data_IF_948790968306
#
_entry.id   IF_948790968306
#
_cell.length_a   1.000
_cell.length_b   1.000
_cell.length_c   1.000
_cell.angle_alpha   90.00
_cell.angle_beta   90.00
_cell.angle_gamma   90.00
#
_symmetry.space_group_name_H-M   'P 1'
#
loop_
_entity.id
_entity.type
_entity.pdbx_description
1 polymer ?
#
# COMPACT_ATOMS: atom_id res chain seq x y z
N UNK A 1 -31.00 13.43 32.57
CA UNK A 1 -30.84 12.47 33.89
C UNK A 1 -29.49 12.03 33.57
N UNK A 2 -29.00 12.20 34.45
CA UNK A 2 -27.35 11.73 34.44
C UNK A 2 -27.17 10.72 35.61
N UNK A 3 -26.11 9.48 34.85
CA UNK A 3 -26.08 8.13 35.79
C UNK A 3 -24.14 8.07 35.76
N UNK A 4 -23.92 7.47 36.77
CA UNK A 4 -22.26 7.54 36.93
C UNK A 4 -21.53 6.48 35.88
N UNK A 5 -22.63 5.39 35.37
CA UNK A 5 -22.24 4.17 34.87
C UNK A 5 -23.28 3.74 33.72
N UNK A 6 -23.13 2.92 32.84
CA UNK A 6 -23.94 1.94 32.11
C UNK A 6 -25.01 1.15 33.02
N UNK A 7 -23.95 0.31 33.77
CA UNK A 7 -25.12 -0.18 34.57
C UNK A 7 -26.18 0.74 35.78
N UNK A 8 -26.04 1.43 36.28
CA UNK A 8 -26.53 2.62 37.23
C UNK A 8 -27.43 2.87 36.22
N UNK A 9 -27.30 3.45 35.31
CA UNK A 9 -28.92 3.64 33.68
C UNK A 9 -29.55 2.71 33.64
N UNK A 10 -28.85 0.97 33.38
CA UNK A 10 -29.56 -0.03 33.25
C UNK A 10 -30.91 -0.45 34.05
N UNK A 11 -30.44 0.11 35.92
CA UNK A 11 -30.69 -0.37 37.12
C UNK A 11 -32.07 0.56 36.75
N UNK A 12 -32.15 1.80 36.16
CA UNK A 12 -33.16 3.01 36.55
C UNK A 12 -34.52 2.33 36.23
N UNK A 13 -35.31 2.55 37.12
CA UNK A 13 -36.94 2.47 36.92
C UNK A 13 -37.91 3.63 37.51
N UNK A 14 -38.04 4.38 36.69
CA UNK A 14 -38.92 5.70 36.91
C UNK A 14 -40.27 5.40 36.67
N UNK A 15 -41.27 5.96 37.08
CA UNK A 15 -42.30 5.90 36.57
C UNK A 15 -42.81 6.67 35.35
N UNK A 16 -42.07 7.40 34.77
CA UNK A 16 -41.79 7.87 33.40
C UNK A 16 -40.54 7.89 32.68
N UNK A 17 -40.28 6.99 31.78
CA UNK A 17 -39.05 6.80 31.28
C UNK A 17 -38.79 8.63 30.52
N UNK A 18 -37.61 9.35 30.98
CA UNK A 18 -37.44 10.68 30.31
C UNK A 18 -36.75 10.19 28.87
N UNK A 19 -36.77 11.25 28.09
CA UNK A 19 -36.49 11.47 26.86
C UNK A 19 -35.16 10.97 26.42
N UNK A 20 -33.94 11.61 27.73
CA UNK A 20 -32.83 11.63 27.23
C UNK A 20 -32.02 10.84 28.58
N UNK A 21 -30.89 10.18 28.70
CA UNK A 21 -29.76 9.92 29.55
C UNK A 21 -28.71 10.37 29.37
N UNK A 22 -27.69 10.67 30.16
CA UNK A 22 -26.53 10.79 29.84
C UNK A 22 -25.90 9.91 30.97
N UNK A 23 -24.28 9.26 30.41
CA UNK A 23 -24.16 8.64 31.43
C UNK A 23 -22.56 8.97 31.38
N UNK A 24 -21.66 9.24 32.64
CA UNK A 24 -20.51 9.73 32.95
C UNK A 24 -18.99 8.98 32.68
N UNK A 25 -19.29 7.42 32.44
CA UNK A 25 -18.46 6.55 32.04
C UNK A 25 -19.33 4.91 31.48
N UNK A 26 -18.70 4.20 30.85
CA UNK A 26 -19.43 3.14 30.23
C UNK A 26 -19.51 2.05 31.75
N UNK A 27 -18.18 1.89 32.09
CA UNK A 27 -18.36 0.99 32.89
C UNK A 27 -17.63 1.26 34.32
N UNK A 28 -17.11 2.69 34.77
CA UNK A 28 -16.65 3.21 35.99
C UNK A 28 -17.04 4.76 35.27
N UNK A 29 -17.49 5.52 36.42
CA UNK A 29 -17.79 7.26 36.01
C UNK A 29 -15.94 8.10 35.68
N UNK A 30 -15.62 8.73 34.78
CA UNK A 30 -14.84 8.65 34.25
C UNK A 30 -13.34 7.75 33.12
N UNK A 31 -13.90 6.90 33.12
CA UNK A 31 -13.66 6.19 31.80
C UNK A 31 -13.65 6.27 30.91
N UNK A 32 -13.99 7.23 30.47
CA UNK A 32 -13.65 8.10 29.15
C UNK A 32 -14.68 7.60 27.63
N UNK A 33 -15.78 6.29 28.56
CA UNK A 33 -16.87 5.80 27.71
C UNK A 33 -18.32 6.35 28.60
N UNK A 34 -18.13 7.71 28.46
CA UNK A 34 -19.09 8.65 28.60
C UNK A 34 -20.31 8.88 27.54
N UNK A 35 -21.52 8.84 27.82
CA UNK A 35 -22.29 9.59 26.38
C UNK A 35 -23.79 9.99 26.64
N UNK A 36 -24.16 10.32 25.99
CA UNK A 36 -25.97 11.01 25.91
C UNK A 36 -26.38 9.51 24.65
N UNK A 37 -27.60 9.26 25.69
CA UNK A 37 -28.50 8.41 24.86
C UNK A 37 -29.78 9.39 25.02
N UNK A 38 -30.52 9.15 23.70
CA UNK A 38 -32.00 9.29 23.62
C UNK A 38 -32.62 7.83 23.58
N UNK A 39 -34.16 8.58 23.85
CA UNK A 39 -35.12 7.43 24.33
C UNK A 39 -35.53 6.73 22.52
N UNK A 40 -35.69 5.43 22.33
CA UNK A 40 -35.54 4.84 21.20
C UNK A 40 -37.37 4.28 21.44
N UNK A 41 -38.26 3.78 20.14
CA UNK A 41 -39.24 3.23 19.63
C UNK A 41 -38.99 1.62 20.27
N UNK A 42 -37.92 0.98 20.07
CA UNK A 42 -37.68 -0.38 19.90
C UNK A 42 -36.18 -0.65 20.02
N UNK A 43 -35.54 -1.85 20.17
CA UNK A 43 -34.58 -2.25 20.87
C UNK A 43 -33.33 -1.92 19.27
N UNK A 44 -32.75 -1.28 19.66
CA UNK A 44 -31.69 -0.72 18.54
C UNK A 44 -30.62 -2.47 18.02
N UNK A 45 -29.97 -2.35 16.70
CA UNK A 45 -29.10 -3.67 16.37
C UNK A 45 -27.90 -3.57 16.35
N UNK A 46 -27.53 -2.87 17.21
CA UNK A 46 -26.24 -2.26 17.37
C UNK A 46 -25.66 -1.92 18.99
N UNK A 47 -24.38 -2.42 19.22
CA UNK A 47 -24.02 -2.68 20.51
C UNK A 47 -24.07 -1.56 21.23
N UNK A 48 -24.12 -0.04 20.78
CA UNK A 48 -24.46 0.94 21.05
C UNK A 48 -25.58 1.31 21.81
N UNK A 49 -26.09 0.84 22.53
CA UNK A 49 -27.63 0.48 22.76
C UNK A 49 -27.65 0.48 24.73
N UNK A 50 -28.76 1.00 25.35
CA UNK A 50 -29.36 0.00 26.56
C UNK A 50 -30.56 -0.03 27.06
N UNK A 51 -31.26 -0.60 27.81
CA UNK A 51 -32.72 -0.78 28.10
C UNK A 51 -32.30 -0.46 29.74
N UNK A 52 -33.74 0.69 29.80
CA UNK A 52 -33.83 0.63 31.47
C UNK A 52 -34.41 -0.12 32.30
N UNK A 53 -34.92 -0.47 33.42
CA UNK A 53 -35.96 -1.33 33.54
C UNK A 53 -36.83 -1.17 33.94
N UNK A 54 -37.58 -0.32 33.78
CA UNK A 54 -39.11 -0.01 33.05
C UNK A 54 -39.35 -0.58 31.76
N UNK A 55 -38.01 -0.96 31.13
CA UNK A 55 -38.39 -1.64 29.33
C UNK A 55 -37.81 -0.39 28.26
N UNK A 56 -37.90 0.80 28.48
CA UNK A 56 -37.55 1.95 27.63
C UNK A 56 -36.06 1.40 27.19
N UNK A 57 -36.22 1.33 26.11
CA UNK A 57 -34.73 1.44 24.99
C UNK A 57 -34.16 3.25 24.82
N UNK A 58 -33.15 3.01 24.80
CA UNK A 58 -32.18 4.20 24.40
C UNK A 58 -31.05 3.40 23.13
N UNK A 59 -30.56 4.77 22.75
CA UNK A 59 -29.23 4.43 21.72
C UNK A 59 -28.30 5.98 22.00
N UNK A 60 -27.37 6.08 21.61
CA UNK A 60 -26.53 6.75 21.70
C UNK A 60 -26.54 7.93 20.83
N UNK A 61 -26.33 8.65 20.84
CA UNK A 61 -26.88 10.38 20.48
C UNK A 61 -25.51 11.30 20.09
N UNK A 62 -23.77 10.64 20.51
CA UNK A 62 -23.48 11.16 19.60
C UNK A 62 -22.82 12.15 18.18
N UNK A 63 -21.96 12.68 18.25
CA UNK A 63 -22.00 13.38 16.82
C UNK A 63 -20.56 11.81 16.35
N UNK A 64 -19.71 11.54 17.29
CA UNK A 64 -18.72 10.72 16.56
C UNK A 64 -18.86 9.15 18.19
N UNK A 65 -18.94 8.49 17.67
CA UNK A 65 -18.88 7.10 18.35
C UNK A 65 -17.46 6.73 18.88
N UNK A 66 -16.96 6.83 20.17
CA UNK A 66 -15.27 6.31 20.52
C UNK A 66 -16.17 5.25 21.46
N UNK A 67 -14.85 4.20 20.81
CA UNK A 67 -14.59 2.62 21.42
C UNK A 67 -15.30 2.61 22.63
N UNK A 68 -14.47 3.49 23.66
CA UNK A 68 -15.20 3.51 24.96
C UNK A 68 -16.33 3.37 25.32
N UNK A 69 -17.21 4.23 24.04
CA UNK A 69 -18.92 4.52 24.47
C UNK A 69 -19.34 3.12 24.26
N UNK A 70 -19.13 2.01 23.94
CA UNK A 70 -19.54 1.23 23.50
C UNK A 70 -18.37 -0.50 24.79
N UNK A 71 -18.06 0.08 25.58
CA UNK A 71 -17.22 -0.54 26.27
C UNK A 71 -16.36 -1.36 25.66
N UNK A 72 -15.52 -0.98 24.55
CA UNK A 72 -14.57 -1.71 24.11
C UNK A 72 -12.96 -1.63 24.70
N UNK A 73 -12.94 -2.99 25.52
CA UNK A 73 -12.09 -3.22 26.82
C UNK A 73 -10.49 -2.80 26.47
N UNK A 74 -10.02 -1.88 27.04
CA UNK A 74 -8.45 -1.47 26.49
C UNK A 74 -7.79 -2.83 26.93
N UNK A 75 -6.88 -3.05 26.11
CA UNK A 75 -6.15 -4.38 26.52
C UNK A 75 -6.95 -5.56 26.68
N UNK A 76 -7.89 -5.64 25.63
CA UNK A 76 -8.74 -7.23 25.59
C UNK A 76 -7.74 -8.03 25.36
N UNK A 77 -8.00 -9.36 25.64
CA UNK A 77 -7.33 -10.37 24.84
C UNK A 77 -7.39 -10.77 23.62
N UNK A 78 -8.66 -10.39 23.14
CA UNK A 78 -8.78 -10.60 21.96
C UNK A 78 -10.04 -9.78 21.68
N UNK A 79 -9.54 -8.33 20.69
CA UNK A 79 -10.60 -7.52 20.47
C UNK A 79 -11.53 -7.87 19.30
N UNK A 80 -11.22 -8.86 18.48
CA UNK A 80 -11.54 -8.72 17.15
C UNK A 80 -13.41 -8.90 16.78
N UNK A 81 -13.96 -9.55 17.50
CA UNK A 81 -15.60 -9.47 17.74
C UNK A 81 -16.31 -8.07 17.75
N UNK A 82 -15.34 -7.95 19.11
CA UNK A 82 -16.08 -6.60 20.15
C UNK A 82 -15.68 -4.53 19.00
N UNK A 83 -14.67 -5.34 18.38
CA UNK A 83 -14.16 -4.13 17.43
C UNK A 83 -15.12 -4.41 16.02
N UNK A 84 -15.41 -5.14 15.60
CA UNK A 84 -16.25 -5.33 14.52
C UNK A 84 -17.63 -4.50 14.78
N UNK A 85 -18.20 -5.13 16.17
CA UNK A 85 -19.28 -4.48 16.61
C UNK A 85 -19.84 -2.97 16.68
N UNK A 86 -18.53 -2.57 17.44
CA UNK A 86 -18.02 -1.22 16.82
C UNK A 86 -18.03 -0.65 16.33
N UNK A 87 -17.62 -1.06 15.08
CA UNK A 87 -17.75 -0.57 13.43
C UNK A 87 -19.34 -0.74 12.94
N UNK A 88 -19.88 -1.30 13.30
CA UNK A 88 -21.12 -1.57 12.75
C UNK A 88 -22.03 -0.92 13.45
N UNK A 89 -21.64 -0.27 14.59
CA UNK A 89 -22.56 0.89 15.85
C UNK A 89 -22.59 2.12 14.71
N UNK A 90 -21.41 2.28 14.32
CA UNK A 90 -21.05 3.47 13.64
C UNK A 90 -21.62 3.81 12.79
N UNK A 91 -21.38 2.88 11.87
CA UNK A 91 -22.19 2.83 10.60
C UNK A 91 -23.57 2.96 10.48
N UNK A 92 -24.01 2.14 11.52
CA UNK A 92 -25.38 2.17 11.65
C UNK A 92 -26.02 3.59 12.34
N UNK A 93 -25.54 4.19 13.26
CA UNK A 93 -25.61 5.66 13.82
C UNK A 93 -25.27 6.38 12.44
N UNK A 94 -24.65 6.21 11.33
CA UNK A 94 -24.58 6.82 10.51
C UNK A 94 -23.55 8.33 11.38
N UNK A 95 -22.30 8.05 12.03
CA UNK A 95 -21.56 8.50 12.25
C UNK A 95 -19.71 8.30 12.87
N UNK A 96 -18.42 8.65 12.60
CA UNK A 96 -17.62 8.56 12.21
C UNK A 96 -17.15 7.46 13.63
N UNK A 97 -16.11 6.62 13.74
CA UNK A 97 -15.88 6.25 14.77
C UNK A 97 -14.06 6.02 15.20
N UNK A 98 -14.40 6.72 16.46
CA UNK A 98 -13.16 6.62 16.62
C UNK A 98 -12.83 6.12 17.64
N UNK A 99 -11.49 5.36 18.01
CA UNK A 99 -10.33 5.06 18.47
C UNK A 99 -9.12 5.93 18.94
N UNK A 100 -9.16 6.00 20.67
CA UNK A 100 -8.68 7.48 21.21
C UNK A 100 -6.99 7.36 21.10
N UNK A 101 -6.75 8.26 21.22
CA UNK A 101 -4.91 8.33 21.44
C UNK A 101 -4.33 7.44 22.23
N UNK A 102 -3.36 6.61 22.36
CA UNK A 102 -3.12 5.49 23.10
C UNK A 102 -3.78 4.35 23.43
N UNK A 103 -5.16 4.10 22.60
CA UNK A 103 -5.58 3.02 23.06
C UNK A 103 -4.78 1.70 22.22
N UNK A 104 -4.46 0.61 22.51
CA UNK A 104 -4.27 -0.34 22.20
C UNK A 104 -5.23 -2.05 22.17
N UNK A 105 -5.41 -2.47 21.00
CA UNK A 105 -5.86 -3.66 21.04
C UNK A 105 -5.25 -4.72 20.39
N UNK A 106 -5.35 -6.20 20.70
CA UNK A 106 -5.06 -7.29 20.78
C UNK A 106 -5.87 -7.79 19.57
N UNK A 107 -4.95 -8.40 18.80
CA UNK A 107 -6.21 -9.33 17.69
C UNK A 107 -5.28 -10.80 17.75
N UNK A 108 -5.27 -11.82 18.87
CA UNK A 108 -4.69 -12.97 18.63
C UNK A 108 -5.19 -13.74 17.59
N UNK A 109 -6.84 -13.84 17.16
CA UNK A 109 -7.03 -14.26 16.35
C UNK A 109 -8.36 -13.39 15.54
N UNK A 110 -8.79 -13.94 14.22
CA UNK A 110 -10.22 -13.19 13.76
C UNK A 110 -9.59 -12.15 13.09
N UNK A 111 -10.63 -11.68 12.24
CA UNK A 111 -10.33 -10.93 10.82
C UNK A 111 -11.53 -9.61 11.61
N UNK A 112 -10.93 -8.07 11.72
CA UNK A 112 -12.31 -7.28 11.63
C UNK A 112 -12.51 -6.90 10.48
N UNK A 113 -13.77 -7.11 10.16
CA UNK A 113 -14.45 -6.80 9.15
C UNK A 113 -14.99 -5.00 9.27
N UNK A 114 -14.41 -4.76 7.91
CA UNK A 114 -14.53 -3.38 7.17
C UNK A 114 -16.20 -3.10 6.42
N UNK A 115 -16.90 -2.17 7.99
CA UNK A 115 -18.24 -2.10 6.96
C UNK A 115 -18.60 -1.09 5.62
N UNK A 116 -19.57 -1.64 4.83
CA UNK A 116 -19.32 0.57 3.68
C UNK A 116 -20.18 1.30 4.70
N UNK A 117 -19.91 2.49 4.25
CA UNK A 117 -19.87 3.69 4.81
C UNK A 117 -19.49 3.99 5.91
N UNK A 118 -18.36 3.45 6.27
CA UNK A 118 -17.36 3.96 7.50
C UNK A 118 -16.42 4.82 7.37
N UNK A 119 -15.90 5.81 8.22
CA UNK A 119 -15.21 6.43 8.86
C UNK A 119 -15.04 6.16 9.91
N UNK A 120 -13.67 5.98 10.18
CA UNK A 120 -13.26 5.06 11.10
C UNK A 120 -10.96 6.07 11.65
N UNK A 121 -11.05 6.90 12.85
CA UNK A 121 -10.27 7.71 12.78
C UNK A 121 -9.56 6.65 13.95
N UNK A 122 -7.83 6.68 14.21
CA UNK A 122 -7.42 5.88 15.14
C UNK A 122 -6.03 6.69 15.79
N UNK A 123 -6.13 8.19 15.38
CA UNK A 123 -5.02 9.04 15.80
C UNK A 123 -4.27 8.29 16.67
N UNK A 124 -2.80 8.02 16.84
CA UNK A 124 -2.30 7.47 17.87
C UNK A 124 -2.78 6.20 18.67
N UNK A 125 -3.60 5.31 18.02
CA UNK A 125 -4.15 3.58 18.57
C UNK A 125 -2.70 3.17 18.00
N UNK A 126 -2.79 2.17 18.11
CA UNK A 126 -2.21 1.01 18.27
C UNK A 126 -2.96 -0.37 17.72
N UNK A 127 -3.61 -1.50 16.78
CA UNK A 127 -4.12 -2.19 16.34
C UNK A 127 -3.25 -3.43 15.99
N UNK A 128 -2.63 -4.68 17.34
CA UNK A 128 -1.78 -5.73 17.17
C UNK A 128 -2.40 -7.07 17.00
N UNK A 129 -1.69 -7.49 16.08
CA UNK A 129 -0.90 -9.38 15.61
C UNK A 129 -0.53 -9.00 17.09
N UNK A 130 -0.95 -10.30 17.57
CA UNK A 130 -0.14 -10.78 19.20
C UNK A 130 0.16 -12.40 18.82
N UNK A 131 0.03 -12.88 17.74
CA UNK A 131 -0.27 -14.28 17.43
C UNK A 131 0.57 -14.45 16.04
N UNK A 132 0.51 -15.79 15.29
CA UNK A 132 1.42 -16.02 13.83
C UNK A 132 -0.42 -16.65 13.58
N UNK A 133 -0.95 -15.71 12.78
CA UNK A 133 -2.31 -16.20 12.40
C UNK A 133 -2.37 -15.61 10.82
N UNK A 134 -2.95 -16.62 9.92
CA UNK A 134 -2.72 -16.45 9.20
C UNK A 134 -4.60 -16.13 8.28
N UNK A 135 -4.82 -14.85 8.43
CA UNK A 135 -5.87 -14.15 8.09
C UNK A 135 -5.47 -12.94 8.10
N UNK A 136 -5.65 -12.18 7.54
CA UNK A 136 -5.63 -10.34 7.65
C UNK A 136 -6.27 -10.15 8.59
N UNK A 137 -5.54 -8.92 9.23
CA UNK A 137 -6.04 -8.17 10.72
C UNK A 137 -7.23 -7.31 10.51
N UNK A 138 -7.11 -6.67 9.29
CA UNK A 138 -8.64 -5.76 8.83
C UNK A 138 -8.57 -6.67 7.39
N UNK A 139 -10.28 -6.72 6.84
CA UNK A 139 -10.29 -6.43 5.96
C UNK A 139 -11.43 -6.12 5.39
N UNK A 140 -11.86 -5.84 4.22
CA UNK A 140 -13.08 -5.56 3.74
C UNK A 140 -13.48 -6.30 2.01
N UNK A 141 -14.51 -6.37 1.83
CA UNK A 141 -15.09 -7.73 0.72
C UNK A 141 -16.45 -7.05 0.15
N UNK A 142 -16.01 -6.67 -1.06
CA UNK A 142 -17.31 -6.14 -1.64
C UNK A 142 -17.93 -4.95 -1.00
N UNK A 143 -17.28 -3.98 -0.06
CA UNK A 143 -17.74 -2.90 0.63
C UNK A 143 -17.59 -1.26 -0.16
N UNK A 144 -18.18 -0.31 0.45
CA UNK A 144 -17.96 0.81 -0.83
C UNK A 144 -18.13 2.15 0.57
N UNK A 145 -16.99 3.32 -0.02
CA UNK A 145 -17.13 4.23 1.11
C UNK A 145 -16.45 4.28 2.08
N UNK A 146 -15.43 3.85 2.23
CA UNK A 146 -14.42 3.41 3.71
C UNK A 146 -13.14 4.18 3.60
N UNK A 147 -13.22 5.07 4.71
CA UNK A 147 -11.86 5.95 4.91
C UNK A 147 -11.53 5.65 6.05
N UNK A 148 -10.23 5.68 6.21
CA UNK A 148 -9.09 5.08 7.36
C UNK A 148 -8.31 6.41 7.73
N UNK A 149 -7.92 6.87 9.06
CA UNK A 149 -7.54 8.15 9.10
C UNK A 149 -6.42 7.23 10.30
N UNK A 150 -5.09 7.48 10.11
CA UNK A 150 -4.13 7.61 11.74
C UNK A 150 -4.04 6.07 11.86
N UNK A 151 -3.34 5.85 12.88
CA UNK A 151 -3.16 5.09 13.73
C UNK A 151 -2.15 3.73 13.08
N UNK A 152 -1.63 2.61 14.01
CA UNK A 152 -0.56 1.89 14.05
C UNK A 152 -0.86 0.16 13.86
N UNK A 153 -0.75 0.02 12.90
CA UNK A 153 -1.25 -2.08 12.77
C UNK A 153 -0.10 -2.19 12.69
N UNK A 154 -0.04 -3.21 14.10
CA UNK A 154 1.17 -3.72 14.57
C UNK A 154 1.18 -5.35 14.48
N UNK A 155 2.21 -5.60 13.48
CA UNK A 155 2.51 -7.56 14.05
C UNK A 155 3.75 -8.15 14.67
N UNK A 156 3.70 -8.77 16.12
CA UNK A 156 4.72 -9.11 17.21
C UNK A 156 4.85 -10.05 16.64
N UNK A 157 4.33 -10.89 15.62
CA UNK A 157 5.08 -12.46 15.12
C UNK A 157 5.16 -12.25 14.16
N UNK A 158 6.00 -12.99 13.39
CA UNK A 158 6.60 -13.21 12.13
C UNK A 158 5.72 -14.89 11.62
N UNK A 159 4.86 -14.74 10.73
CA UNK A 159 4.35 -15.44 10.58
C UNK A 159 5.15 -17.21 9.99
N UNK A 160 4.55 -18.32 10.36
CA UNK A 160 5.44 -19.87 10.06
C UNK A 160 5.45 -19.80 8.70
N UNK A 161 3.83 -19.82 7.64
CA UNK A 161 3.70 -20.30 6.56
C UNK A 161 2.76 -19.31 6.05
N UNK A 162 3.42 -17.69 6.08
CA UNK A 162 2.87 -16.64 5.21
C UNK A 162 2.28 -16.98 3.54
N UNK A 163 1.15 -16.40 3.49
CA UNK A 163 0.55 -16.43 1.81
C UNK A 163 -0.22 -14.58 1.77
N UNK A 164 0.00 -14.32 0.54
CA UNK A 164 -0.29 -12.97 -0.06
C UNK A 164 -1.77 -12.34 0.70
N UNK A 165 -2.77 -13.77 0.99
CA UNK A 165 -3.89 -13.52 0.77
C UNK A 165 -4.14 -13.50 2.60
N UNK A 166 -3.55 -14.17 3.54
CA UNK A 166 -3.59 -14.64 4.85
C UNK A 166 -2.70 -13.86 6.05
N UNK A 167 -1.78 -13.41 5.23
CA UNK A 167 -1.12 -11.89 6.80
C UNK A 167 -1.31 -10.87 6.39
N UNK A 168 -1.90 -10.24 6.06
CA UNK A 168 -2.21 -8.59 5.62
C UNK A 168 -2.72 -7.84 6.92
N UNK A 169 -1.81 -6.54 6.93
CA UNK A 169 -2.46 -5.90 8.04
C UNK A 169 -3.50 -5.50 7.59
N UNK A 170 -4.00 -4.63 6.27
CA UNK A 170 -5.07 -3.82 5.44
C UNK A 170 -5.62 -4.88 4.36
N UNK A 171 -6.08 -5.59 4.27
CA UNK A 171 -6.59 -5.94 2.98
C UNK A 171 -8.19 -5.57 2.20
N UNK A 172 -7.72 -4.73 1.49
CA UNK A 172 -9.00 -4.35 0.48
C UNK A 172 -9.31 -5.01 -0.81
N UNK A 173 -10.55 -5.72 -0.43
CA UNK A 173 -10.90 -6.59 -1.24
C UNK A 173 -12.27 -6.41 -2.07
N UNK A 174 -12.68 -5.93 -3.08
CA UNK A 174 -13.63 -6.23 -3.92
C UNK A 174 -14.61 -4.87 -3.78
N UNK A 175 -13.51 -3.39 -3.29
CA UNK A 175 -14.16 -2.89 -2.60
C UNK A 175 -13.74 -1.16 -3.48
N UNK A 176 -15.26 -0.18 -3.34
CA UNK A 176 -15.16 0.64 -3.92
C UNK A 176 -14.96 2.46 -3.10
N UNK A 177 -14.61 3.21 -3.78
CA UNK A 177 -14.41 4.89 -3.00
C UNK A 177 -13.58 4.65 -1.32
N UNK A 178 -12.49 4.19 -1.47
CA UNK A 178 -11.65 3.56 -0.22
C UNK A 178 -10.67 4.54 -0.32
N UNK A 179 -10.43 4.74 0.61
CA UNK A 179 -9.19 6.41 1.33
C UNK A 179 -8.93 6.05 2.32
N UNK A 180 -7.01 5.52 2.83
CA UNK A 180 -6.43 5.13 3.59
C UNK A 180 -5.43 6.13 3.35
N UNK A 181 -5.87 6.87 4.62
CA UNK A 181 -4.26 8.15 5.05
C UNK A 181 -3.73 8.32 6.55
N UNK A 182 -2.43 8.65 6.41
CA UNK A 182 -1.84 8.53 7.54
C UNK A 182 -1.44 7.43 8.46
N UNK A 183 -1.37 6.12 7.89
CA UNK A 183 -1.93 4.62 8.18
C UNK A 183 -0.19 4.88 8.84
N UNK A 184 0.23 4.08 9.73
CA UNK A 184 1.40 3.11 10.17
C UNK A 184 1.20 1.34 9.97
N UNK A 185 1.93 0.87 9.36
CA UNK A 185 2.41 -0.58 9.30
C UNK A 185 3.31 -1.15 9.93
N UNK A 186 3.61 -1.62 10.62
CA UNK A 186 5.05 -2.08 11.57
C UNK A 186 4.35 -3.53 11.44
N UNK A 187 6.02 -4.27 11.48
CA UNK A 187 6.17 -5.68 12.26
C UNK A 187 5.73 -6.60 11.18
N UNK A 188 6.23 -8.02 11.07
CA UNK A 188 6.47 -9.23 10.30
C UNK A 188 4.89 -9.74 9.50
N UNK A 189 3.78 -8.57 9.18
CA UNK A 189 2.87 -8.92 8.30
C UNK A 189 3.82 -9.53 7.05
N UNK A 190 2.74 -10.27 6.13
CA UNK A 190 3.04 -10.90 4.64
C UNK A 190 2.73 -9.90 3.75
N UNK A 191 1.84 -9.11 3.81
CA UNK A 191 1.63 -7.65 3.32
C UNK A 191 1.15 -6.51 3.99
N UNK A 192 1.46 -5.44 3.96
CA UNK A 192 1.24 -4.03 4.58
C UNK A 192 -0.60 -4.02 3.92
N UNK A 193 -0.22 -3.17 3.14
CA UNK A 193 -1.64 -2.60 2.23
C UNK A 193 -1.98 -3.61 0.92
N UNK A 194 -3.08 -4.43 1.16
CA UNK A 194 -3.16 -4.93 -0.11
C UNK A 194 -4.62 -4.03 -0.74
N UNK A 195 -4.87 -3.23 -1.80
CA UNK A 195 -5.65 -3.65 -2.76
C UNK A 195 -6.29 -4.84 -3.58
N UNK A 196 -7.13 -5.33 -3.65
CA UNK A 196 -7.23 -6.29 -4.57
C UNK A 196 -8.80 -6.45 -5.09
N UNK A 197 -9.26 -5.87 -6.50
CA UNK A 197 -10.41 -5.73 -7.28
C UNK A 197 -11.06 -4.27 -6.41
N UNK A 198 -10.21 -3.07 -6.68
CA UNK A 198 -10.67 -2.09 -5.68
C UNK A 198 -11.00 -1.48 -7.25
N UNK A 199 -11.87 -0.43 -6.85
CA UNK A 199 -12.39 0.68 -7.78
C UNK A 199 -12.08 2.24 -6.75
N UNK A 200 -11.41 2.98 -7.55
CA UNK A 200 -11.72 4.66 -7.25
C UNK A 200 -10.40 4.82 -5.51
N UNK A 201 -9.53 3.96 -5.36
CA UNK A 201 -8.90 3.84 -3.93
C UNK A 201 -7.99 4.78 -4.11
N UNK A 202 -7.48 5.38 -2.74
CA UNK A 202 -6.33 5.49 -2.72
C UNK A 202 -5.43 5.68 -0.88
N UNK A 203 -4.19 5.55 -1.18
CA UNK A 203 -3.22 4.93 -0.11
C UNK A 203 -2.58 6.76 0.26
N UNK A 204 -2.23 7.31 1.17
CA UNK A 204 -1.92 8.77 1.15
C UNK A 204 -0.94 8.80 2.17
N UNK A 205 0.17 9.45 2.21
CA UNK A 205 0.93 9.45 3.61
C UNK A 205 1.15 7.95 4.56
N UNK A 206 1.23 6.92 4.22
CA UNK A 206 1.12 5.80 4.66
C UNK A 206 2.51 5.48 4.37
N UNK A 207 2.96 5.09 5.74
CA UNK A 207 4.21 4.31 6.02
C UNK A 207 3.98 2.81 6.85
N UNK A 208 5.04 2.14 5.85
CA UNK A 208 5.00 0.43 6.00
C UNK A 208 6.41 -0.23 6.07
N UNK A 209 6.91 -0.67 7.62
CA UNK A 209 7.79 -1.44 7.99
C UNK A 209 7.77 -2.78 8.41
N UNK A 210 9.34 -3.89 7.59
CA UNK A 210 9.15 -4.71 8.25
C UNK A 210 8.11 -5.59 8.14
N UNK A 211 7.75 -6.01 7.01
CA UNK A 211 7.00 -6.49 6.33
C UNK A 211 7.74 -7.92 5.52
N UNK A 212 7.12 -9.19 5.39
CA UNK A 212 8.12 -10.13 5.20
C UNK A 212 7.64 -10.46 3.68
N UNK A 213 6.57 -9.66 2.34
CA UNK A 213 7.09 -9.96 1.15
C UNK A 213 6.56 -8.24 0.71
N UNK A 214 5.64 -7.85 1.05
CA UNK A 214 5.28 -6.71 0.08
C UNK A 214 4.64 -5.76 0.94
N UNK A 215 5.17 -4.56 0.52
CA UNK A 215 4.39 -3.26 1.27
C UNK A 215 3.49 -2.82 0.93
N UNK A 216 3.16 -2.64 -0.41
CA UNK A 216 1.93 -1.97 -1.21
C UNK A 216 1.66 -3.24 -1.91
N UNK A 217 0.70 -3.87 -2.36
CA UNK A 217 0.09 -4.65 -3.16
C UNK A 217 -0.85 -4.21 -3.93
N UNK A 218 -1.30 -4.40 -4.96
CA UNK A 218 -2.38 -3.87 -5.72
C UNK A 218 -2.42 -4.76 -7.44
N UNK A 219 -3.66 -5.89 -7.10
CA UNK A 219 -3.68 -6.79 -7.29
C UNK A 219 -5.48 -6.48 -8.17
N UNK A 220 -5.38 -7.35 -9.57
CA UNK A 220 -6.92 -7.23 -10.20
C UNK A 220 -7.36 -9.09 -10.58
N UNK A 221 -8.11 -9.73 -9.23
CA UNK A 221 -8.20 -10.84 -9.87
C UNK A 221 -9.37 -11.03 -11.06
N UNK A 222 -10.19 -9.74 -10.58
CA UNK A 222 -11.32 -9.69 -11.75
C UNK A 222 -11.15 -8.62 -12.47
N UNK A 223 -11.43 -7.44 -11.99
CA UNK A 223 -10.95 -5.78 -11.97
C UNK A 223 -10.47 -4.58 -11.19
N UNK A 224 -9.14 -4.08 -10.94
CA UNK A 224 -8.72 -3.33 -10.13
C UNK A 224 -8.13 -1.71 -11.13
N UNK A 225 -9.27 -0.68 -10.70
CA UNK A 225 -8.68 0.79 -11.21
C UNK A 225 -8.78 1.95 -10.52
N UNK A 226 -8.38 2.86 -10.89
CA UNK A 226 -8.36 4.07 -10.27
C UNK A 226 -7.61 4.54 -9.20
N UNK A 227 -6.50 3.54 -8.81
CA UNK A 227 -5.71 3.40 -7.50
C UNK A 227 -4.72 4.20 -7.47
N UNK A 228 -5.03 5.37 -6.68
CA UNK A 228 -3.46 6.53 -6.60
C UNK A 228 -2.72 6.31 -5.22
N UNK A 229 -1.27 5.55 -4.97
CA UNK A 229 -0.61 5.65 -3.51
C UNK A 229 0.00 7.20 -3.88
N UNK A 230 0.48 7.68 -2.78
CA UNK A 230 1.21 9.09 -3.08
C UNK A 230 1.95 9.29 -1.80
N UNK A 231 2.62 9.97 -1.40
CA UNK A 231 3.48 10.57 -0.17
C UNK A 231 3.96 9.61 0.53
N UNK A 232 4.09 7.96 0.46
CA UNK A 232 4.13 7.01 1.07
C UNK A 232 5.33 6.70 1.10
N UNK A 233 5.71 5.63 2.19
CA UNK A 233 7.38 5.04 2.70
C UNK A 233 7.09 3.78 2.50
N UNK A 234 7.66 2.98 2.44
CA UNK A 234 7.82 2.09 2.01
C UNK A 234 9.06 1.23 2.22
N UNK A 235 9.47 0.20 3.55
CA UNK A 235 10.49 -0.19 4.24
C UNK A 235 10.63 -1.38 4.28
N UNK A 236 11.83 -1.87 3.56
CA UNK A 236 12.12 -3.36 3.77
C UNK A 236 13.33 -4.02 5.36
N UNK A 237 13.10 -3.08 5.81
CA UNK A 237 13.75 -3.62 6.91
C UNK A 237 12.57 -3.71 8.24
N UNK A 238 13.11 -4.99 8.84
CA UNK A 238 12.19 -5.12 10.13
C UNK A 238 12.65 -3.89 11.18
N UNK A 239 11.65 -3.10 11.52
CA UNK A 239 11.83 -2.10 12.59
C UNK A 239 12.87 -2.37 13.53
N UNK A 240 14.02 -1.57 14.07
CA UNK A 240 14.83 -1.05 14.13
C UNK A 240 16.25 -2.09 14.14
N UNK A 241 16.19 -3.13 13.21
CA UNK A 241 17.09 -4.03 12.64
C UNK A 241 17.80 -3.20 11.37
N UNK A 242 18.69 -4.40 10.65
CA UNK A 242 19.58 -4.54 9.36
C UNK A 242 19.15 -6.04 8.86
N UNK A 243 17.57 -6.68 9.31
CA UNK A 243 17.11 -7.53 8.97
C UNK A 243 16.40 -7.29 7.35
N UNK A 244 16.49 -7.13 6.22
CA UNK A 244 16.21 -6.82 5.24
C UNK A 244 14.86 -8.19 5.08
N UNK A 245 13.38 -8.08 5.13
CA UNK A 245 12.84 -9.06 5.25
C UNK A 245 11.97 -9.28 3.88
N UNK A 246 11.62 -7.54 3.34
CA UNK A 246 10.85 -8.11 2.40
C UNK A 246 11.32 -7.97 0.43
N UNK A 247 10.64 -9.06 0.08
CA UNK A 247 11.11 -9.45 -1.66
C UNK A 247 10.29 -8.74 -2.14
N UNK A 248 9.34 -7.67 -2.69
CA UNK A 248 8.88 -6.64 -3.78
C UNK A 248 8.14 -5.83 -2.29
N UNK A 249 8.52 -4.58 -2.33
CA UNK A 249 8.31 -3.81 -1.42
C UNK A 249 6.81 -3.27 -2.51
N UNK A 250 6.84 -2.70 -3.47
CA UNK A 250 5.38 -1.82 -4.02
C UNK A 250 5.44 -3.10 -5.26
N UNK A 251 4.50 -3.48 -5.68
CA UNK A 251 4.50 -4.27 -6.71
C UNK A 251 2.32 -4.71 -7.03
N UNK A 252 2.64 -4.60 -8.35
CA UNK A 252 1.26 -4.49 -9.16
C UNK A 252 0.72 -6.03 -9.81
N UNK A 253 0.24 -6.35 -9.35
CA UNK A 253 -0.14 -7.82 -10.38
C UNK A 253 -1.58 -8.13 -10.73
N UNK A 254 -1.78 -8.78 -11.78
CA UNK A 254 -2.59 -9.78 -12.17
C UNK A 254 -2.96 -11.21 -11.84
N UNK A 255 -3.87 -11.49 -11.12
CA UNK A 255 -4.48 -13.16 -11.05
C UNK A 255 -5.23 -13.26 -12.06
N UNK A 256 -5.44 -15.03 -12.59
CA UNK A 256 -6.48 -15.19 -13.19
C UNK A 256 -6.38 -14.59 -14.57
N UNK A 257 -7.65 -14.39 -15.06
CA UNK A 257 -8.36 -13.49 -16.07
C UNK A 257 -8.92 -12.08 -15.70
N UNK A 258 -8.20 -11.40 -14.70
CA UNK A 258 -8.47 -10.15 -14.34
C UNK A 258 -7.55 -9.03 -15.41
N UNK A 259 -7.99 -8.35 -14.83
CA UNK A 259 -7.59 -7.04 -15.39
C UNK A 259 -7.57 -5.75 -14.77
N UNK A 260 -6.49 -4.76 -14.96
CA UNK A 260 -6.37 -3.39 -14.35
C UNK A 260 -6.55 -2.44 -15.42
N UNK A 261 -6.67 -1.57 -14.97
CA UNK A 261 -5.98 0.04 -15.04
C UNK A 261 -5.92 1.22 -14.51
N UNK A 262 -5.05 2.14 -14.36
CA UNK A 262 -4.94 3.70 -13.86
C UNK A 262 -4.46 3.51 -12.76
N UNK A 263 -3.31 2.99 -12.60
CA UNK A 263 -2.47 2.64 -11.06
C UNK A 263 -1.25 3.48 -10.83
N UNK A 264 -1.55 4.51 -10.30
CA UNK A 264 -0.65 5.62 -9.86
C UNK A 264 0.01 5.69 -8.62
N UNK A 265 1.65 5.66 -8.47
CA UNK A 265 2.28 6.23 -7.60
C UNK A 265 3.11 7.53 -7.57
N UNK A 266 3.23 8.43 -6.84
CA UNK A 266 3.24 9.89 -6.82
C UNK A 266 3.98 10.05 -5.28
N UNK A 267 5.40 10.49 -5.85
CA UNK A 267 6.15 10.56 -4.41
C UNK A 267 6.44 9.49 -3.84
N UNK A 268 6.55 8.60 -3.64
CA UNK A 268 6.58 7.29 -2.93
C UNK A 268 8.11 6.74 -2.84
N UNK A 269 8.67 6.57 -1.56
CA UNK A 269 10.22 5.80 -1.10
C UNK A 269 9.67 4.80 -1.05
N UNK A 270 10.66 3.52 -1.75
CA UNK A 270 10.86 2.09 -1.21
C UNK A 270 12.24 2.41 -1.27
N UNK A 271 12.16 1.71 -0.09
CA UNK A 271 13.87 0.99 0.55
C UNK A 271 14.22 0.08 0.96
N UNK A 272 15.22 -0.50 0.81
CA UNK A 272 15.87 -1.90 1.90
C UNK A 272 15.26 -2.88 1.58
N UNK A 273 15.43 -3.31 -0.20
CA UNK A 273 14.69 -4.49 -0.94
C UNK A 273 15.43 -5.65 -0.16
N UNK A 274 14.71 -7.20 -0.33
CA UNK A 274 15.42 -8.15 0.42
C UNK A 274 16.62 -8.56 -0.76
N UNK A 275 17.94 -9.20 -0.25
CA UNK A 275 18.90 -9.18 -0.84
C UNK A 275 19.04 -10.73 -1.76
N UNK A 276 17.87 -10.98 -1.97
CA UNK A 276 17.05 -11.96 -3.12
C UNK A 276 17.19 -11.54 -4.40
N UNK A 277 17.14 -11.75 -5.30
CA UNK A 277 17.62 -11.40 -6.78
C UNK A 277 16.38 -10.79 -7.22
N UNK A 278 14.77 -11.31 -6.34
CA UNK A 278 13.63 -10.86 -6.75
C UNK A 278 13.46 -9.81 -5.76
N UNK A 279 14.63 -9.07 -5.56
CA UNK A 279 14.32 -7.84 -4.45
C UNK A 279 13.72 -6.29 -5.32
N UNK A 280 12.89 -6.24 -5.02
CA UNK A 280 12.39 -4.70 -6.18
C UNK A 280 11.75 -3.85 -5.26
N UNK A 281 12.23 -2.59 -5.81
CA UNK A 281 11.54 -1.53 -5.35
C UNK A 281 10.09 -1.23 -5.59
N UNK A 282 10.24 -1.25 -6.75
CA UNK A 282 9.08 -1.53 -7.79
C UNK A 282 8.40 -1.70 -8.89
N UNK A 283 7.77 -3.36 -8.91
CA UNK A 283 7.38 -4.08 -9.81
C UNK A 283 6.02 -3.99 -10.17
N UNK A 284 5.80 -3.17 -11.68
CA UNK A 284 5.06 -3.75 -12.33
C UNK A 284 4.95 -4.52 -13.40
N UNK A 285 3.60 -5.38 -13.07
CA UNK A 285 3.70 -6.45 -13.58
C UNK A 285 2.44 -6.67 -14.86
N UNK A 286 1.96 -7.67 -15.58
CA UNK A 286 1.26 -7.50 -16.85
C UNK A 286 -0.16 -7.14 -16.22
N UNK A 287 -1.03 -7.44 -17.43
CA UNK A 287 -2.39 -7.17 -17.49
C UNK A 287 -3.45 -6.10 -16.69
N UNK A 288 -2.73 -5.39 -15.90
CA UNK A 288 -2.92 -4.20 -15.73
C UNK A 288 -2.04 -3.36 -16.30
N UNK A 289 -3.25 -2.32 -17.33
CA UNK A 289 -2.72 -1.22 -17.89
C UNK A 289 -2.42 0.01 -17.29
N UNK A 290 -2.01 1.09 -18.14
CA UNK A 290 -1.83 2.63 -17.93
C UNK A 290 -1.14 2.89 -16.15
N UNK A 291 0.00 1.70 -16.12
CA UNK A 291 0.39 2.38 -14.79
C UNK A 291 1.45 3.66 -14.89
N UNK A 292 1.66 4.07 -13.77
CA UNK A 292 2.11 5.58 -14.00
C UNK A 292 2.88 5.44 -12.17
N UNK A 293 4.15 5.65 -12.49
CA UNK A 293 5.42 6.25 -10.93
C UNK A 293 5.68 7.81 -11.34
N UNK A 294 5.39 8.33 -10.69
CA UNK A 294 6.08 10.05 -10.75
C UNK A 294 6.51 10.09 -9.88
N UNK A 295 7.97 10.71 -9.76
CA UNK A 295 8.71 11.17 -8.73
C UNK A 295 9.07 10.32 -7.66
N UNK A 296 9.19 9.14 -7.77
CA UNK A 296 8.97 8.06 -7.32
C UNK A 296 10.95 7.27 -6.79
N UNK A 297 10.79 7.17 -6.20
CA UNK A 297 12.27 6.82 -5.05
C UNK A 297 12.70 5.20 -4.85
N UNK A 298 13.38 4.97 -5.19
CA UNK A 298 13.93 3.45 -4.98
C UNK A 298 15.69 3.38 -4.36
N UNK A 299 15.33 3.32 -3.28
CA UNK A 299 17.03 3.10 -2.40
C UNK A 299 17.44 1.52 -1.95
N UNK A 300 18.86 1.75 -2.12
CA UNK A 300 19.26 0.24 -1.29
C UNK A 300 18.74 -1.12 -1.61
N UNK A 301 17.74 -1.28 -2.58
CA UNK A 301 17.18 -2.33 -3.14
C UNK A 301 17.77 -3.03 -4.61
N UNK A 302 18.30 -4.26 -4.35
CA UNK A 302 18.90 -5.34 -5.69
C UNK A 302 18.63 -4.63 -7.07
N UNK A 303 17.31 -4.48 -7.26
CA UNK A 303 16.80 -3.89 -8.61
C UNK A 303 15.49 -2.56 -7.72
N UNK A 304 15.61 -1.22 -8.52
CA UNK A 304 14.77 -0.22 -8.64
C UNK A 304 13.41 -0.15 -8.76
N UNK A 305 13.26 -0.21 -10.07
CA UNK A 305 12.21 -0.50 -10.53
C UNK A 305 12.31 -1.60 -12.13
N UNK A 306 11.32 -2.77 -11.90
CA UNK A 306 11.02 -3.65 -12.21
C UNK A 306 10.05 -3.68 -13.55
N UNK A 307 9.90 -3.53 -14.66
CA UNK A 307 8.84 -3.78 -15.50
C UNK A 307 9.00 -5.34 -15.96
N UNK A 308 8.79 -6.49 -15.29
CA UNK A 308 8.69 -7.24 -16.29
C UNK A 308 6.98 -8.04 -16.76
N UNK A 309 7.26 -8.83 -17.69
CA UNK A 309 6.19 -9.77 -18.16
C UNK A 309 6.18 -10.74 -16.95
N UNK A 310 4.81 -11.09 -16.67
CA UNK A 310 4.75 -12.37 -15.94
C UNK A 310 3.32 -13.08 -16.96
N UNK A 311 3.35 -14.31 -16.50
CA UNK A 311 2.49 -15.42 -16.99
C UNK A 311 2.52 -15.16 -18.28
N UNK A 312 3.52 -15.06 -18.91
CA UNK A 312 3.10 -14.71 -20.63
C UNK A 312 2.34 -13.76 -21.45
N UNK A 313 2.04 -12.47 -20.70
CA UNK A 313 1.65 -11.27 -21.15
C UNK A 313 2.52 -10.25 -20.71
N UNK A 314 2.98 -9.77 -21.97
CA UNK A 314 3.61 -8.64 -21.87
C UNK A 314 2.97 -7.17 -21.00
N UNK A 315 4.32 -6.83 -20.08
CA UNK A 315 3.67 -5.25 -19.22
C UNK A 315 3.26 -4.18 -20.37
N UNK A 316 1.86 -3.59 -19.87
CA UNK A 316 1.63 -2.69 -21.37
C UNK A 316 1.05 -1.10 -20.64
N UNK A 317 1.67 -0.17 -21.59
CA UNK A 317 1.40 1.30 -20.84
C UNK A 317 1.91 1.47 -19.61
N UNK A 318 3.14 1.53 -19.79
CA UNK A 318 3.92 1.98 -18.26
C UNK A 318 4.40 3.09 -18.26
N UNK A 319 4.67 4.41 -17.04
CA UNK A 319 5.32 5.37 -17.47
C UNK A 319 5.81 5.45 -16.16
N UNK A 320 7.02 6.08 -16.06
CA UNK A 320 7.90 6.45 -14.87
C UNK A 320 8.53 7.47 -15.64
N UNK A 321 7.83 8.67 -14.33
CA UNK A 321 9.02 9.85 -14.82
C UNK A 321 9.48 10.72 -13.89
N UNK A 322 10.57 11.34 -13.89
CA UNK A 322 11.29 11.68 -13.15
C UNK A 322 11.56 10.99 -11.27
N UNK A 323 11.86 9.80 -11.96
CA UNK A 323 11.92 8.78 -10.50
C UNK A 323 13.41 8.06 -10.51
N UNK A 324 14.11 8.62 -9.39
CA UNK A 324 15.38 7.58 -8.62
C UNK A 324 15.76 6.37 -8.04
N UNK A 325 16.83 6.01 -8.74
CA UNK A 325 16.97 5.09 -8.34
C UNK A 325 18.23 4.96 -7.51
N UNK A 326 18.84 4.57 -6.16
CA UNK A 326 19.86 4.43 -5.99
C UNK A 326 20.39 3.88 -5.29
N UNK A 327 21.91 3.49 -5.52
CA UNK A 327 23.13 2.11 -5.10
C UNK A 327 22.20 0.69 -4.23
N UNK A 328 21.17 0.54 -5.99
CA UNK A 328 20.41 -0.73 -6.50
C UNK A 328 22.01 -1.38 -6.73
N UNK A 329 22.07 -3.05 -5.95
CA UNK A 329 23.07 -3.53 -6.48
C UNK A 329 23.23 -4.67 -7.82
N UNK A 330 22.14 -4.44 -8.56
CA UNK A 330 22.09 -5.21 -9.77
C UNK A 330 21.65 -3.91 -10.60
N UNK A 331 20.20 -4.01 -10.65
CA UNK A 331 19.56 -2.87 -11.84
C UNK A 331 19.00 -1.08 -11.41
N UNK A 332 19.15 -0.06 -11.50
CA UNK A 332 18.43 0.81 -10.78
C UNK A 332 17.10 0.84 -12.16
N UNK A 333 17.20 0.79 -13.31
CA UNK A 333 15.88 0.51 -13.97
C UNK A 333 15.98 -1.25 -15.04
N UNK A 334 15.25 -1.88 -14.52
CA UNK A 334 14.50 -3.46 -15.40
C UNK A 334 14.05 -3.14 -15.87
N UNK A 335 14.09 -3.86 -17.22
CA UNK A 335 12.60 -4.12 -18.08
C UNK A 335 12.53 -5.45 -19.10
N UNK A 336 11.93 -6.50 -19.06
CA UNK A 336 12.18 -8.08 -19.40
C UNK A 336 11.15 -7.78 -19.96
N UNK A 337 10.51 -8.56 -21.49
CA UNK A 337 9.59 -9.18 -21.77
C UNK A 337 8.15 -7.77 -21.80
N UNK A 338 8.82 -6.66 -21.89
CA UNK A 338 7.78 -4.96 -21.63
C UNK A 338 7.46 -4.81 -22.90
N UNK A 339 6.07 -4.13 -22.95
CA UNK A 339 5.88 -3.30 -24.47
C UNK A 339 4.97 -2.32 -24.32
N UNK A 340 5.43 -1.50 -24.84
CA UNK A 340 4.45 -0.02 -25.03
C UNK A 340 4.83 0.27 -23.58
N UNK A 341 6.08 0.97 -22.99
CA UNK A 341 6.67 1.68 -21.92
C UNK A 341 7.46 2.80 -22.16
N UNK A 342 7.35 3.94 -21.43
CA UNK A 342 8.44 5.15 -21.11
C UNK A 342 8.99 5.09 -19.84
N UNK A 343 9.91 6.13 -20.14
CA UNK A 343 10.86 6.35 -18.82
C UNK A 343 11.56 7.66 -19.20
N UNK A 344 11.34 8.82 -18.51
CA UNK A 344 11.57 9.92 -18.62
C UNK A 344 12.09 10.98 -17.15
N UNK A 345 13.20 11.16 -17.43
CA UNK A 345 13.57 12.35 -16.51
C UNK A 345 14.08 11.78 -15.27
N UNK A 346 14.51 10.64 -15.67
CA UNK A 346 14.61 9.26 -14.59
C UNK A 346 16.21 9.22 -14.27
N UNK A 347 16.55 8.96 -13.22
CA UNK A 347 17.98 8.37 -12.81
C UNK A 347 18.37 7.38 -12.30
N UNK A 348 19.47 6.38 -12.13
CA UNK A 348 20.23 6.13 -12.00
C UNK A 348 21.39 6.01 -11.24
N UNK A 349 21.88 5.88 -9.69
CA UNK A 349 23.31 6.49 -9.44
C UNK A 349 23.63 5.37 -8.57
N UNK A 350 24.74 5.02 -8.94
CA UNK A 350 25.66 4.06 -7.77
C UNK A 350 25.29 2.75 -8.24
N UNK A 351 24.09 2.56 -9.38
CA UNK A 351 23.85 0.87 -9.21
C UNK A 351 25.08 -0.07 -9.95
N UNK A 352 24.07 -1.63 -10.04
CA UNK A 352 25.12 -2.16 -11.33
C UNK A 352 24.91 -1.87 -12.49
N UNK A 353 23.90 -1.96 -13.33
CA UNK A 353 23.48 -1.27 -14.89
C UNK A 353 22.07 -0.54 -14.04
N UNK A 354 22.64 1.09 -14.88
CA UNK A 354 21.40 1.97 -14.47
C UNK A 354 20.22 1.76 -14.99
N UNK A 355 20.11 1.25 -16.31
CA UNK A 355 18.80 1.12 -17.11
C UNK A 355 19.14 -0.14 -17.90
N UNK A 356 18.69 -1.64 -18.16
CA UNK A 356 18.58 -2.64 -18.62
C UNK A 356 17.16 -3.49 -18.97
N UNK A 357 17.39 -2.83 -20.39
CA UNK A 357 16.11 -3.37 -21.30
C UNK A 357 16.59 -4.21 -22.01
N UNK A 358 15.77 -5.76 -21.97
CA UNK A 358 15.73 -7.03 -22.28
C UNK A 358 14.57 -7.51 -23.27
N UNK A 359 14.29 -8.02 -24.20
CA UNK A 359 13.39 -8.54 -24.61
C UNK A 359 12.31 -7.58 -24.58
N UNK A 360 12.43 -6.45 -25.05
CA UNK A 360 10.87 -5.45 -25.05
C UNK A 360 10.97 -4.61 -26.45
N UNK A 361 9.50 -4.05 -26.44
CA UNK A 361 9.28 -3.66 -27.41
C UNK A 361 8.77 -2.17 -27.31
N UNK A 362 8.73 -1.13 -28.20
CA UNK A 362 8.02 0.33 -28.36
C UNK A 362 7.76 0.96 -27.32
N UNK A 363 9.63 1.39 -26.84
CA UNK A 363 9.41 1.87 -25.39
C UNK A 363 10.35 3.17 -25.31
N UNK A 364 9.69 4.16 -24.85
CA UNK A 364 10.63 5.74 -24.67
C UNK A 364 11.62 5.51 -23.43
N UNK A 365 12.86 5.76 -23.67
CA UNK A 365 13.89 6.27 -22.86
C UNK A 365 14.19 8.13 -23.17
N UNK A 366 13.94 8.94 -22.52
CA UNK A 366 14.43 10.34 -22.43
C UNK A 366 14.47 11.08 -21.43
N UNK A 367 15.43 11.52 -21.66
CA UNK A 367 15.63 12.87 -20.69
C UNK A 367 16.67 11.71 -19.34
N UNK A 368 17.02 11.03 -19.48
CA UNK A 368 17.53 9.51 -18.21
C UNK A 368 18.68 9.82 -18.08
N UNK A 369 19.08 9.69 -16.68
CA UNK A 369 20.81 9.84 -16.46
C UNK A 369 21.23 8.51 -15.53
N UNK A 370 22.36 7.66 -16.19
CA UNK A 370 22.43 6.53 -15.12
C UNK A 370 24.35 7.22 -14.81
N UNK A 371 24.29 7.41 -13.74
CA UNK A 371 25.64 7.73 -12.69
C UNK A 371 26.46 6.67 -11.75
N UNK A 372 27.62 6.83 -12.39
CA UNK A 372 28.29 6.17 -11.14
C UNK A 372 27.87 4.77 -11.47
N UNK A 373 27.51 4.03 -12.21
CA UNK A 373 27.04 2.72 -12.04
C UNK A 373 28.41 1.61 -12.57
N UNK A 374 28.43 0.04 -11.71
CA UNK A 374 29.53 -0.34 -11.67
C UNK A 374 29.48 -1.71 -12.92
N UNK A 375 28.48 -1.92 -13.97
CA UNK A 375 28.20 -2.60 -14.60
C UNK A 375 27.93 -1.83 -16.25
N UNK A 376 27.20 -0.96 -16.05
CA UNK A 376 27.14 -0.02 -17.57
C UNK A 376 25.48 0.96 -17.03
N UNK A 377 25.57 1.77 -17.98
CA UNK A 377 24.94 2.91 -18.24
C UNK A 377 23.19 2.35 -18.46
N UNK A 378 23.43 2.18 -19.98
CA UNK A 378 22.19 1.89 -20.76
C UNK A 378 22.56 0.42 -21.47
N UNK A 379 22.09 -0.68 -21.09
CA UNK A 379 21.81 -1.58 -21.83
C UNK A 379 20.73 -1.83 -22.32
N UNK A 380 20.66 -2.60 -23.85
CA UNK A 380 19.82 -3.52 -24.46
C UNK A 380 20.04 -4.58 -24.96
N UNK A 381 18.97 -5.98 -24.84
CA UNK A 381 19.64 -6.93 -25.04
C UNK A 381 18.41 -7.46 -25.47
N UNK A 382 18.73 -8.84 -26.41
CA UNK A 382 17.60 -10.02 -26.53
C UNK A 382 16.61 -9.65 -27.41
N UNK A 383 15.63 -9.55 -27.68
CA UNK A 383 14.85 -9.50 -29.04
C UNK A 383 13.96 -8.18 -28.70
N UNK A 384 14.90 -7.16 -27.92
CA UNK A 384 14.28 -5.56 -27.82
C UNK A 384 14.81 -4.61 -29.26
N UNK A 385 13.34 -4.31 -30.05
CA UNK A 385 12.87 -3.61 -31.06
C UNK A 385 12.45 -1.91 -30.27
N UNK A 386 12.10 -1.44 -31.46
CA UNK A 386 11.28 -0.03 -31.93
C UNK A 386 11.21 0.92 -30.77
N UNK A 387 12.46 1.10 -30.23
CA UNK A 387 12.55 2.01 -28.83
C UNK A 387 12.93 3.61 -29.33
N UNK A 388 12.61 4.22 -28.87
CA UNK A 388 12.90 5.97 -29.04
C UNK A 388 13.98 6.00 -27.80
N UNK A 389 15.36 6.75 -27.87
CA UNK A 389 16.35 6.79 -26.50
C UNK A 389 17.10 8.54 -27.24
N UNK A 390 16.40 9.19 -25.98
CA UNK A 390 16.34 10.99 -26.70
C UNK A 390 17.49 11.51 -25.17
N UNK A 391 18.59 12.06 -25.49
CA UNK A 391 18.74 13.48 -24.21
C UNK A 391 19.29 12.12 -23.15
N UNK A 392 19.96 10.99 -23.57
CA UNK A 392 20.51 10.28 -21.96
C UNK A 392 21.99 10.69 -22.03
N UNK A 393 22.15 10.84 -20.54
CA UNK A 393 23.57 10.82 -20.07
C UNK A 393 23.88 9.94 -19.31
N UNK A 394 24.88 9.23 -19.60
CA UNK A 394 25.96 7.89 -18.88
C UNK A 394 27.32 8.27 -18.85
N UNK A 395 27.49 8.19 -17.03
CA UNK A 395 28.73 8.40 -16.44
C UNK A 395 28.88 7.10 -15.55
N UNK A 396 30.08 5.77 -16.29
CA UNK A 396 29.77 4.93 -15.39
C UNK A 396 31.57 4.97 -15.66
N UNK A 397 31.38 4.51 -13.99
CA UNK A 397 33.21 4.12 -13.24
C UNK A 397 33.59 2.89 -13.66
N UNK A 398 33.13 1.71 -14.45
CA UNK A 398 33.78 0.74 -15.24
C UNK A 398 32.20 0.23 -15.97
N UNK A 399 32.96 0.11 -16.99
CA UNK A 399 32.17 -0.99 -18.16
C UNK A 399 31.86 0.14 -19.53
N UNK A 400 29.98 -0.59 -19.92
CA UNK A 400 29.84 0.31 -21.68
C UNK A 400 28.90 1.28 -20.90
N UNK A 401 28.77 2.60 -21.63
CA UNK A 401 28.09 3.74 -21.36
C UNK A 401 26.57 3.14 -21.74
N UNK A 402 26.61 2.98 -23.21
CA UNK A 402 25.45 2.38 -24.04
C UNK A 402 26.04 0.76 -24.67
N UNK A 403 24.76 0.17 -24.54
CA UNK A 403 25.37 -1.27 -25.17
C UNK A 403 24.15 -1.68 -25.86
N UNK A 404 24.63 -1.76 -27.11
CA UNK A 404 23.12 -3.05 -27.73
C UNK A 404 23.82 -4.11 -28.48
N UNK A 405 23.16 -4.92 -28.32
CA UNK A 405 23.96 -6.47 -28.56
C UNK A 405 23.10 -6.90 -29.81
N UNK A 406 22.98 -8.04 -30.88
CA UNK A 406 22.85 -8.87 -32.16
C UNK A 406 21.26 -8.85 -32.50
N UNK A 407 20.66 -8.64 -31.84
CA UNK A 407 19.19 -9.27 -31.55
C UNK A 407 18.68 -7.69 -31.89
N UNK A 408 19.05 -6.48 -31.16
CA UNK A 408 18.21 -5.36 -31.03
C UNK A 408 18.23 -4.81 -32.62
N UNK A 409 16.85 -4.44 -32.68
CA UNK A 409 16.68 -3.59 -34.14
C UNK A 409 15.66 -2.40 -33.68
N UNK A 410 15.71 -1.42 -35.16
CA UNK A 410 15.23 -0.40 -34.63
C UNK A 410 14.96 0.89 -33.81
N UNK A 411 16.22 1.10 -32.68
CA UNK A 411 16.73 1.81 -31.85
C UNK A 411 16.85 3.43 -32.47
N UNK A 412 15.72 4.15 -31.97
CA UNK A 412 16.06 5.46 -32.95
C UNK A 412 16.86 6.27 -31.83
N UNK A 413 18.01 6.71 -31.80
CA UNK A 413 18.63 7.91 -31.15
C UNK A 413 18.62 9.22 -31.51
N UNK A 414 18.13 10.04 -30.64
CA UNK A 414 17.81 11.50 -31.02
C UNK A 414 18.07 12.28 -29.80
N UNK A 415 19.13 13.59 -30.35
CA UNK A 415 19.55 14.19 -29.67
C UNK A 415 21.15 14.15 -28.96
N UNK A 416 21.22 14.63 -27.69
CA UNK A 416 22.63 14.70 -27.30
C UNK A 416 22.70 12.68 -26.85
N UNK A 417 23.81 12.38 -26.99
CA UNK A 417 23.47 11.06 -26.37
C UNK A 417 25.04 11.05 -25.83
N UNK A 418 25.96 11.75 -24.18
CA UNK A 418 26.59 12.20 -23.63
C UNK A 418 27.13 10.23 -23.03
N UNK A 419 28.18 10.26 -23.59
CA UNK A 419 29.39 9.03 -22.54
C UNK A 419 30.58 9.38 -21.54
N UNK A 420 30.64 9.88 -20.59
CA UNK A 420 32.30 10.23 -20.09
C UNK A 420 32.28 9.24 -19.21
N UNK A 421 34.00 9.20 -18.93
CA UNK A 421 34.29 8.23 -18.22
C UNK A 421 34.47 6.80 -18.38
N UNK A 422 34.25 6.65 -19.85
CA UNK A 422 33.99 5.04 -20.03
C UNK A 422 34.87 4.40 -20.98
N UNK A 423 35.12 2.89 -21.46
CA UNK A 423 35.91 2.23 -21.87
C UNK A 423 35.27 1.92 -23.16
N UNK A 424 34.12 2.32 -23.72
CA UNK A 424 33.41 1.78 -24.64
C UNK A 424 32.02 2.21 -25.14
N UNK A 425 31.49 2.87 -26.49
CA UNK A 425 30.49 2.32 -26.94
C UNK A 425 30.14 1.64 -27.70
N UNK A 426 29.30 0.56 -27.86
CA UNK A 426 29.65 -0.32 -28.69
C UNK A 426 27.66 -0.07 -28.98
N UNK A 427 27.28 -0.07 -30.35
CA UNK A 427 26.14 0.23 -31.20
C UNK A 427 25.84 -0.67 -32.33
N UNK A 428 25.36 -2.25 -31.99
CA UNK A 428 25.11 -2.76 -32.88
C UNK A 428 24.03 -2.65 -33.74
N UNK A 429 23.14 -1.98 -33.70
CA UNK A 429 21.84 -2.28 -33.78
C UNK A 429 22.05 -1.16 -35.50
N UNK A 430 20.84 -1.40 -36.76
CA UNK A 430 20.62 -0.68 -37.52
C UNK A 430 19.78 0.99 -37.55
N UNK A 431 20.67 1.76 -36.92
CA UNK A 431 20.14 3.33 -36.94
C UNK A 431 19.51 3.63 -38.19
N UNK A 432 18.06 3.97 -38.22
CA UNK A 432 17.62 4.50 -39.66
C UNK A 432 17.65 6.10 -39.74
N UNK A 433 18.06 6.45 -38.65
CA UNK A 433 18.15 7.88 -38.49
C UNK A 433 19.16 8.67 -37.36
N UNK A 434 20.43 8.92 -37.52
CA UNK A 434 21.55 9.37 -36.60
C UNK A 434 21.12 10.94 -36.94
N UNK A 435 20.57 11.92 -36.00
CA UNK A 435 20.15 12.92 -36.37
C UNK A 435 20.72 13.44 -35.06
N UNK A 436 22.03 13.62 -34.62
CA UNK A 436 22.69 13.95 -33.80
C UNK A 436 24.25 13.73 -33.03
N UNK A 437 24.99 14.49 -32.16
CA UNK A 437 26.48 14.42 -32.31
C UNK A 437 26.30 12.99 -31.20
N UNK A 438 26.99 12.13 -31.68
CA UNK A 438 27.08 11.33 -30.60
C UNK A 438 28.50 11.37 -30.09
#
# INVERSE_FOLDING_TARGET
>A
MEFATKADAEAYNPTTAPDFLSIAGYTAAGDLGGALYKKVAAAPAHVGKLQIAEGSWYEIAEAELDSRMVGLPLFASNAASAFEDFLIAATTLDVPAIVGDGQIYDFPTGTVSLPSNLVLRMIGAVLRRTTDVLIPLFESSSTNNIVLIGGTFSNTRPPTAPSITNNTALFLNGSSNVRVTDIRVEGAFYVGVYFRDCLNASCENTQVFGVVNRACYVAAATYTENISVSDCLFDGYELGTTNRLTNHIVNTNAFGTGSGRNITFTNCTSRHGSTNPTGEGFGFSDRITDQRAVNCFAYDCPTGFTLQEANGNPVLRVQLVNCSSENCSNNGYFATGANIFSIVGSRATGCGTGFNILNSFNFTIASCIAENCTAGGFSYDGNTSVGVISGNLATVNVGTGFYSANTASYLNAKGNIAVSNTTSYIWNAFASDTTGNI
#
